data_IF_063746489575
#
_entry.id   IF_063746489575
#
_cell.length_a   1.000
_cell.length_b   1.000
_cell.length_c   1.000
_cell.angle_alpha   90.00
_cell.angle_beta   90.00
_cell.angle_gamma   90.00
#
_symmetry.space_group_name_H-M   'P 1'
#
loop_
_entity.id
_entity.type
_entity.pdbx_description
1 polymer ?
#
# COMPACT_ATOMS: atom_id res chain seq x y z
N UNK A 1 18.34 12.69 51.70
CA UNK A 1 17.69 11.80 51.23
C UNK A 1 17.02 12.19 49.76
N UNK A 2 17.93 12.32 48.76
CA UNK A 2 17.56 12.86 47.09
C UNK A 2 17.00 11.85 46.56
N UNK A 3 15.59 11.80 46.00
CA UNK A 3 15.03 11.13 45.18
C UNK A 3 15.59 11.58 43.99
N UNK A 4 16.31 10.29 43.37
CA UNK A 4 17.23 10.31 41.86
C UNK A 4 15.98 10.30 40.82
N UNK A 5 15.15 11.00 40.06
CA UNK A 5 13.81 11.38 39.25
C UNK A 5 14.53 10.92 38.25
N UNK A 6 15.30 10.18 37.14
CA UNK A 6 15.39 9.54 36.45
C UNK A 6 14.13 9.24 35.61
N UNK A 7 14.01 9.89 34.52
CA UNK A 7 13.03 10.15 33.65
C UNK A 7 13.66 9.43 32.49
N UNK A 8 13.25 8.20 32.23
CA UNK A 8 13.72 7.29 30.69
C UNK A 8 13.14 7.70 29.60
N UNK A 9 13.81 9.00 28.95
CA UNK A 9 13.09 9.73 28.14
C UNK A 9 12.90 8.25 26.67
N UNK A 10 11.96 8.47 26.28
CA UNK A 10 11.51 7.39 25.43
C UNK A 10 12.62 7.80 23.93
N UNK A 11 13.25 6.99 23.20
CA UNK A 11 14.20 7.23 22.51
C UNK A 11 13.57 8.27 21.54
N UNK A 12 14.10 9.69 21.49
CA UNK A 12 13.53 10.67 20.61
C UNK A 12 13.95 10.31 19.13
N UNK A 13 12.79 9.98 18.31
CA UNK A 13 12.52 10.15 16.72
C UNK A 13 13.70 11.25 16.32
N UNK A 14 15.33 10.80 16.32
CA UNK A 14 16.30 11.92 15.46
C UNK A 14 15.61 12.26 14.22
N UNK A 15 16.24 13.38 13.94
CA UNK A 15 15.80 14.49 13.12
C UNK A 15 15.90 13.54 11.47
N UNK A 16 15.01 13.53 10.64
CA UNK A 16 15.41 12.58 9.42
C UNK A 16 16.73 12.60 8.70
N UNK A 17 17.65 13.57 8.87
CA UNK A 17 18.83 13.95 8.33
C UNK A 17 20.31 12.84 8.93
N UNK A 18 19.51 12.23 9.60
CA UNK A 18 20.61 11.22 10.71
C UNK A 18 20.50 9.91 11.01
N UNK A 19 19.25 9.23 9.98
CA UNK A 19 19.20 7.68 10.18
C UNK A 19 19.51 6.66 8.84
N UNK A 20 20.17 6.12 8.91
CA UNK A 20 21.02 5.25 8.23
C UNK A 20 19.28 4.79 7.58
N UNK A 21 19.50 3.94 6.21
CA UNK A 21 18.60 3.46 5.99
C UNK A 21 18.08 1.88 6.74
N UNK A 22 18.90 1.27 7.50
CA UNK A 22 18.23 0.42 8.37
C UNK A 22 17.65 0.66 9.12
N UNK A 23 17.75 2.14 9.98
CA UNK A 23 17.46 2.63 11.12
C UNK A 23 16.16 2.85 10.81
N UNK A 24 15.79 3.53 9.81
CA UNK A 24 14.46 4.00 9.51
C UNK A 24 13.39 3.23 8.83
N UNK A 25 13.68 1.94 9.07
CA UNK A 25 12.96 0.62 8.70
C UNK A 25 12.65 -0.14 9.99
N UNK A 26 13.00 -0.16 11.05
CA UNK A 26 13.30 -1.31 12.49
C UNK A 26 11.89 -0.59 12.76
N UNK A 27 11.67 0.24 13.14
CA UNK A 27 10.42 0.65 13.85
C UNK A 27 9.10 0.59 12.69
N UNK A 28 9.26 0.66 11.46
CA UNK A 28 8.40 0.29 10.52
C UNK A 28 7.45 -1.46 10.27
N UNK A 29 9.13 -2.38 10.54
CA UNK A 29 8.66 -3.84 10.34
C UNK A 29 7.99 -3.96 11.69
N UNK A 30 7.46 -3.29 12.55
CA UNK A 30 6.93 -3.59 13.71
C UNK A 30 5.46 -3.86 13.68
N UNK A 31 5.14 -2.94 12.85
CA UNK A 31 3.60 -2.86 12.24
C UNK A 31 3.41 -4.01 11.08
N UNK A 32 4.46 -5.50 10.95
CA UNK A 32 3.95 -6.26 10.44
C UNK A 32 3.01 -7.23 11.27
N UNK A 33 1.87 -7.91 10.64
CA UNK A 33 1.07 -9.05 11.51
C UNK A 33 1.43 -10.14 10.79
N UNK A 34 2.22 -11.07 11.36
CA UNK A 34 2.91 -12.64 11.18
C UNK A 34 1.84 -13.23 11.39
N UNK A 35 0.73 -13.45 10.16
CA UNK A 35 0.09 -14.94 9.68
C UNK A 35 0.72 -15.69 8.95
N UNK A 36 0.40 -17.27 9.30
CA UNK A 36 0.80 -18.59 8.12
C UNK A 36 -0.04 -17.80 7.32
N UNK A 37 0.99 -17.95 6.13
CA UNK A 37 0.30 -17.91 4.30
C UNK A 37 0.29 -16.50 4.05
N UNK A 38 0.60 -15.27 4.75
CA UNK A 38 0.19 -13.75 4.70
C UNK A 38 1.54 -13.37 5.00
N UNK A 39 2.51 -12.67 4.03
CA UNK A 39 3.20 -11.99 3.78
C UNK A 39 3.58 -10.19 3.98
N UNK A 40 2.85 -9.67 3.36
CA UNK A 40 2.16 -8.41 3.40
C UNK A 40 1.29 -7.53 3.64
N UNK A 41 0.57 -8.72 4.69
CA UNK A 41 -0.35 -7.92 6.02
C UNK A 41 0.25 -6.95 7.15
N UNK A 42 -0.07 -5.85 7.07
CA UNK A 42 0.45 -5.08 8.01
C UNK A 42 -0.75 -3.61 8.79
N UNK A 43 -0.34 -3.37 9.80
CA UNK A 43 -1.27 -1.99 10.40
C UNK A 43 -0.25 -0.81 9.97
N UNK A 44 -1.10 0.32 9.89
CA UNK A 44 -0.30 1.41 9.66
C UNK A 44 -0.56 2.37 10.88
N UNK A 45 -0.76 1.16 12.16
CA UNK A 45 -0.79 2.39 13.38
C UNK A 45 0.37 2.62 13.78
N UNK A 46 0.71 4.26 14.23
CA UNK A 46 1.74 4.57 14.94
C UNK A 46 2.86 5.00 13.92
N UNK A 47 2.31 5.19 12.69
CA UNK A 47 3.22 6.16 11.63
C UNK A 47 2.86 7.83 12.05
N UNK A 48 3.82 8.88 12.34
CA UNK A 48 3.76 10.01 12.80
C UNK A 48 3.11 10.56 11.67
N UNK A 49 2.09 11.58 12.06
CA UNK A 49 1.56 12.28 11.32
C UNK A 49 1.44 13.64 11.95
N UNK A 50 0.47 14.25 10.88
CA UNK A 50 0.82 16.31 11.49
C UNK A 50 0.36 16.45 12.73
N UNK A 51 0.88 17.25 13.29
CA UNK A 51 0.73 17.94 14.35
C UNK A 51 0.78 17.16 16.14
N UNK A 52 2.30 16.18 15.66
CA UNK A 52 2.70 15.68 17.06
C UNK A 52 1.53 14.57 16.79
N UNK A 53 0.67 14.70 16.16
CA UNK A 53 -0.40 12.88 15.96
C UNK A 53 0.21 11.68 15.32
N UNK A 54 -0.33 10.10 15.87
CA UNK A 54 0.60 9.21 14.68
C UNK A 54 -0.93 8.70 14.52
N UNK A 55 -1.36 8.03 13.45
CA UNK A 55 -2.10 6.88 12.93
C UNK A 55 -2.63 5.91 13.90
N UNK A 56 -3.75 6.39 14.51
CA UNK A 56 -4.53 4.88 15.42
C UNK A 56 -4.19 4.08 15.27
N UNK A 57 -3.78 2.56 15.92
CA UNK A 57 -3.62 1.50 15.74
C UNK A 57 -4.87 0.88 15.42
N UNK A 58 -4.70 -0.20 14.50
CA UNK A 58 -6.05 -0.69 13.97
C UNK A 58 -7.02 0.09 13.50
N UNK A 59 -6.22 0.62 12.79
CA UNK A 59 -7.65 1.29 12.20
C UNK A 59 -7.24 1.33 10.30
N UNK A 60 -5.72 1.44 9.46
CA UNK A 60 -5.49 1.24 8.37
C UNK A 60 -4.88 -0.02 8.17
N UNK A 61 -5.25 -1.04 7.38
CA UNK A 61 -4.26 -1.91 7.52
C UNK A 61 -3.84 -1.95 5.71
N UNK A 62 -3.06 -2.85 5.13
CA UNK A 62 -2.71 -3.04 3.89
C UNK A 62 -2.21 -4.54 3.88
N UNK A 63 -2.10 -5.05 2.71
CA UNK A 63 -1.86 -6.73 2.23
C UNK A 63 -1.95 -7.04 1.11
N UNK A 64 -1.69 -8.17 0.95
CA UNK A 64 -2.04 -8.43 -0.72
C UNK A 64 -3.29 -9.50 -0.86
N UNK A 65 -3.98 -9.79 -1.77
CA UNK A 65 -5.14 -10.24 -2.23
C UNK A 65 -4.97 -11.81 -1.20
N UNK A 66 -5.82 -11.92 -0.14
CA UNK A 66 -6.28 -13.08 0.42
C UNK A 66 -7.01 -14.38 -0.51
N UNK A 67 -6.58 -15.50 -0.41
CA UNK A 67 -6.94 -16.45 -1.23
C UNK A 67 -7.18 -18.10 -0.67
N UNK A 68 -8.30 -19.05 -1.14
CA UNK A 68 -7.87 -20.51 -0.77
C UNK A 68 -7.05 -21.15 -0.89
N UNK A 69 -6.08 -22.04 -0.83
CA UNK A 69 -5.15 -22.99 -1.66
C UNK A 69 -5.38 -23.45 -3.18
N UNK A 70 -7.03 -23.45 -3.08
CA UNK A 70 -7.13 -24.21 -4.45
C UNK A 70 -7.26 -23.28 -5.70
N UNK A 71 -7.49 -22.08 -4.91
CA UNK A 71 -7.32 -20.81 -6.05
C UNK A 71 -5.92 -20.12 -6.48
N UNK A 72 -4.87 -20.42 -5.34
CA UNK A 72 -3.84 -19.91 -5.86
C UNK A 72 -3.02 -20.23 -4.93
N UNK A 73 -1.38 -20.52 -5.17
CA UNK A 73 -0.35 -20.84 -4.00
C UNK A 73 0.53 -19.72 -4.04
N UNK A 74 0.49 -18.57 -5.04
CA UNK A 74 1.81 -17.17 -4.92
C UNK A 74 0.71 -16.20 -4.53
N UNK A 75 0.05 -15.95 -3.86
CA UNK A 75 -1.15 -14.78 -2.90
C UNK A 75 -0.77 -15.30 -1.75
N UNK A 76 -1.21 -14.63 -0.65
CA UNK A 76 -1.76 -14.69 1.19
C UNK A 76 -2.96 -15.75 0.70
N UNK A 77 -2.40 -16.58 1.59
CA UNK A 77 -3.47 -17.89 1.96
C UNK A 77 -4.09 -17.70 3.16
N UNK A 78 -5.63 -18.24 2.91
CA UNK A 78 -6.39 -18.20 4.00
C UNK A 78 -6.75 -19.33 4.22
N UNK A 79 -6.31 -19.91 5.39
CA UNK A 79 -7.05 -21.23 5.91
C UNK A 79 -7.06 -21.54 7.51
N UNK A 80 -7.43 -22.28 7.94
CA UNK A 80 -8.04 -22.95 9.23
C UNK A 80 -6.89 -22.71 10.41
N UNK A 81 -5.43 -22.52 10.00
CA UNK A 81 -4.21 -21.79 10.82
C UNK A 81 -4.11 -20.52 11.09
N UNK A 82 -5.08 -19.19 10.13
CA UNK A 82 -4.79 -17.82 10.44
C UNK A 82 -6.47 -17.57 10.17
N UNK A 83 -7.62 -18.33 10.34
CA UNK A 83 -9.00 -17.91 10.10
C UNK A 83 -9.26 -16.75 11.98
N UNK A 84 -9.11 -17.43 13.12
CA UNK A 84 -9.17 -16.97 14.18
C UNK A 84 -8.81 -15.39 14.42
N UNK A 85 -7.52 -14.99 13.79
CA UNK A 85 -6.06 -14.09 13.87
C UNK A 85 -6.71 -13.19 12.78
N UNK A 86 -7.51 -13.74 11.40
CA UNK A 86 -8.22 -12.57 10.30
C UNK A 86 -9.57 -12.14 10.71
N UNK A 87 -10.19 -13.26 11.46
CA UNK A 87 -11.49 -12.78 12.24
C UNK A 87 -11.37 -11.84 13.10
N UNK A 88 -10.48 -11.83 13.85
CA UNK A 88 -10.05 -10.91 15.30
C UNK A 88 -9.67 -9.73 14.92
N UNK A 89 -9.03 -8.84 13.32
CA UNK A 89 -8.50 -7.76 13.19
C UNK A 89 -9.54 -7.11 13.18
N UNK A 90 -10.94 -7.19 13.48
CA UNK A 90 -12.13 -6.27 13.29
C UNK A 90 -12.36 -5.48 12.57
N UNK A 91 -11.98 -5.99 11.17
CA UNK A 91 -11.93 -5.22 9.76
C UNK A 91 -13.61 -5.05 9.29
N UNK A 92 -13.57 -4.14 8.95
CA UNK A 92 -15.60 -3.48 9.11
C UNK A 92 -15.51 -3.03 6.67
N UNK A 93 -14.29 -2.89 6.55
CA UNK A 93 -14.50 -2.86 5.24
C UNK A 93 -12.92 -3.20 4.33
N UNK A 94 -12.98 -3.68 3.23
CA UNK A 94 -11.89 -3.96 2.44
C UNK A 94 -12.32 -3.38 1.08
N UNK A 95 -11.22 -2.65 0.34
CA UNK A 95 -11.07 -2.25 -0.80
C UNK A 95 -10.50 -3.04 -1.16
N UNK A 96 -10.95 -3.35 -2.34
CA UNK A 96 -10.23 -3.92 -3.63
C UNK A 96 -9.99 -3.23 -4.40
N UNK A 97 -8.68 -2.96 -5.11
CA UNK A 97 -7.90 -2.20 -6.28
C UNK A 97 -8.03 -3.11 -7.74
N UNK A 98 -8.40 -4.47 -7.41
CA UNK A 98 -7.83 -5.09 -8.35
C UNK A 98 -8.92 -4.72 -9.52
N UNK A 99 -8.55 -5.11 -11.21
CA UNK A 99 -9.28 -5.09 -12.00
C UNK A 99 -10.16 -6.14 -11.93
N UNK A 100 -11.30 -6.03 -12.71
CA UNK A 100 -12.74 -6.80 -12.88
C UNK A 100 -12.36 -8.38 -13.34
N UNK A 101 -11.05 -8.67 -13.77
CA UNK A 101 -10.72 -9.38 -15.00
C UNK A 101 -9.75 -10.30 -13.59
N UNK A 102 -8.67 -9.72 -12.65
CA UNK A 102 -8.02 -10.40 -11.94
C UNK A 102 -8.49 -10.89 -10.90
N UNK A 103 -9.95 -10.06 -10.36
CA UNK A 103 -11.00 -10.51 -9.58
C UNK A 103 -11.61 -11.74 -9.82
N UNK A 104 -12.13 -11.70 -10.88
CA UNK A 104 -12.82 -12.69 -11.65
C UNK A 104 -12.04 -14.05 -12.10
N UNK A 105 -10.69 -14.08 -12.04
CA UNK A 105 -9.36 -15.18 -12.39
C UNK A 105 -8.83 -15.71 -10.53
N UNK A 106 -9.08 -14.90 -9.85
CA UNK A 106 -8.83 -15.11 -8.37
C UNK A 106 -9.87 -14.31 -7.61
N UNK A 107 -10.87 -14.93 -7.03
CA UNK A 107 -11.42 -14.38 -5.91
C UNK A 107 -11.19 -14.17 -4.36
N UNK A 108 -11.39 -13.27 -4.04
CA UNK A 108 -10.94 -12.84 -2.74
C UNK A 108 -11.22 -13.76 -1.54
N UNK A 109 -10.92 -14.17 -0.78
CA UNK A 109 -11.74 -14.87 0.61
C UNK A 109 -11.63 -13.89 2.02
N UNK A 110 -11.18 -12.56 1.33
CA UNK A 110 -11.43 -11.51 2.83
C UNK A 110 -12.62 -11.63 3.24
N UNK A 111 -13.94 -11.32 2.16
CA UNK A 111 -15.18 -11.05 2.95
C UNK A 111 -15.17 -12.24 4.21
N UNK A 112 -15.12 -13.29 3.60
CA UNK A 112 -15.34 -14.86 4.28
C UNK A 112 -14.21 -14.86 5.87
N UNK A 113 -12.86 -14.64 5.80
CA UNK A 113 -11.84 -14.42 6.29
C UNK A 113 -12.12 -13.41 7.42
N UNK A 114 -12.73 -12.24 7.19
CA UNK A 114 -13.48 -11.14 8.19
C UNK A 114 -14.66 -10.40 8.93
N UNK A 115 -15.14 -11.24 7.63
CA UNK A 115 -16.71 -10.99 7.57
C UNK A 115 -16.85 -9.50 7.27
N UNK A 116 -16.21 -8.44 6.71
CA UNK A 116 -16.38 -7.34 6.05
C UNK A 116 -16.67 -7.27 4.80
N UNK A 117 -17.44 -5.97 4.44
CA UNK A 117 -17.97 -4.94 3.54
C UNK A 117 -16.56 -5.31 2.48
N UNK A 118 -16.59 -5.60 1.83
CA UNK A 118 -15.97 -5.84 0.12
C UNK A 118 -16.34 -4.59 -0.48
N UNK A 119 -15.66 -3.62 -0.95
CA UNK A 119 -15.60 -2.27 -1.91
C UNK A 119 -14.64 -2.63 -2.93
N UNK A 120 -15.31 -2.98 -4.55
CA UNK A 120 -14.07 -3.20 -5.62
C UNK A 120 -14.26 -1.90 -5.88
N UNK A 121 -13.32 -1.16 -6.06
CA UNK A 121 -12.71 0.37 -6.85
C UNK A 121 -11.53 -0.13 -7.88
N UNK A 122 -11.99 -0.82 -8.84
CA UNK A 122 -10.84 -1.54 -9.39
C UNK A 122 -10.24 -0.07 -10.26
N UNK A 123 -8.47 -0.30 -10.42
CA UNK A 123 -7.45 0.50 -11.16
C UNK A 123 -7.48 -1.35 -11.97
N UNK A 124 -7.68 -0.88 -13.10
CA UNK A 124 -7.15 -1.62 -14.28
C UNK A 124 -5.52 -1.24 -14.77
N UNK A 125 -4.91 -1.86 -14.89
CA UNK A 125 -3.27 -1.57 -15.78
C UNK A 125 -3.58 -1.22 -17.21
N UNK A 126 -3.32 -0.03 -17.73
CA UNK A 126 -3.52 0.21 -19.04
C UNK A 126 -5.45 0.30 -19.28
N UNK A 127 -6.18 1.71 -18.96
CA UNK A 127 -7.45 1.67 -18.98
C UNK A 127 -7.57 1.47 -21.12
N UNK A 128 -9.00 1.77 -20.98
CA UNK A 128 -9.49 1.60 -22.67
C UNK A 128 -8.39 2.33 -23.34
N UNK A 129 -7.92 2.07 -24.61
CA UNK A 129 -7.18 3.02 -25.60
C UNK A 129 -5.58 2.71 -25.33
N UNK A 130 -5.42 2.20 -24.23
CA UNK A 130 -3.89 2.52 -23.51
C UNK A 130 -2.81 1.48 -23.80
N UNK A 131 -1.52 2.09 -24.13
CA UNK A 131 -0.74 0.96 -24.22
C UNK A 131 0.18 0.64 -22.94
N UNK A 132 -0.20 1.09 -22.16
CA UNK A 132 0.26 1.01 -20.52
C UNK A 132 0.00 -0.68 -20.17
N UNK A 133 -0.27 -1.51 -20.42
CA UNK A 133 -0.53 -2.92 -19.98
C UNK A 133 0.91 -3.46 -20.06
N UNK A 134 1.68 -2.97 -18.93
CA UNK A 134 3.43 -3.23 -19.54
C UNK A 134 3.18 -5.03 -19.46
N UNK A 135 2.27 -5.92 -18.66
CA UNK A 135 2.51 -7.02 -18.66
C UNK A 135 1.68 -7.99 -19.61
N UNK A 136 1.23 -7.59 -20.46
CA UNK A 136 0.50 -7.22 -22.09
C UNK A 136 1.47 -6.68 -22.61
N UNK A 137 2.32 -6.04 -22.88
CA UNK A 137 3.56 -5.36 -24.00
C UNK A 137 4.88 -6.73 -23.71
N UNK A 138 4.97 -7.08 -22.79
CA UNK A 138 5.92 -8.07 -22.49
C UNK A 138 5.50 -9.34 -22.43
N UNK A 139 4.33 -9.75 -23.35
CA UNK A 139 3.80 -11.08 -23.52
C UNK A 139 3.85 -11.16 -24.58
N UNK A 140 3.78 -9.87 -25.42
CA UNK A 140 3.65 -9.55 -27.12
C UNK A 140 4.89 -9.72 -27.56
N UNK A 141 6.03 -9.29 -26.59
CA UNK A 141 7.08 -9.03 -27.15
C UNK A 141 7.76 -8.07 -27.22
N UNK A 142 6.35 -6.73 -27.33
CA UNK A 142 6.94 -5.67 -27.53
C UNK A 142 7.46 -4.66 -26.32
N UNK A 143 7.64 -5.36 -25.41
CA UNK A 143 8.39 -4.84 -24.55
C UNK A 143 9.38 -5.80 -23.87
N UNK A 144 10.53 -6.16 -24.05
CA UNK A 144 11.38 -7.12 -23.47
C UNK A 144 12.47 -6.49 -22.51
N UNK A 145 12.34 -5.47 -21.94
CA UNK A 145 12.72 -4.88 -20.60
C UNK A 145 12.01 -4.19 -19.84
N UNK A 146 11.81 -4.42 -18.75
CA UNK A 146 11.04 -3.24 -17.89
C UNK A 146 12.17 -2.54 -16.68
N UNK A 147 12.35 -1.10 -17.19
CA UNK A 147 13.05 -0.45 -15.80
C UNK A 147 12.35 0.12 -14.33
N UNK A 148 13.03 0.97 -13.94
CA UNK A 148 12.25 1.40 -12.61
C UNK A 148 12.19 3.04 -13.34
N UNK A 149 12.27 3.42 -14.41
CA UNK A 149 11.49 4.20 -15.30
C UNK A 149 9.87 4.28 -15.65
N UNK A 150 10.37 2.68 -15.78
CA UNK A 150 9.39 2.12 -16.86
C UNK A 150 7.96 2.54 -15.69
N UNK A 151 8.43 1.58 -14.63
CA UNK A 151 7.52 1.53 -13.01
C UNK A 151 7.43 3.22 -12.47
N UNK A 152 8.05 3.71 -12.65
CA UNK A 152 7.64 5.31 -12.15
C UNK A 152 6.66 5.91 -13.35
N UNK A 153 6.98 6.43 -14.69
CA UNK A 153 5.92 6.19 -15.63
C UNK A 153 4.58 5.47 -15.78
N UNK A 154 4.58 3.78 -14.98
CA UNK A 154 3.36 3.64 -15.03
C UNK A 154 2.71 4.31 -13.54
N UNK A 155 3.17 4.74 -12.62
CA UNK A 155 2.53 4.92 -11.39
C UNK A 155 2.30 6.70 -11.44
N UNK A 156 2.82 7.58 -12.51
CA UNK A 156 2.65 8.77 -12.57
C UNK A 156 1.20 8.48 -13.53
N UNK A 157 1.07 7.61 -14.52
CA UNK A 157 -0.09 7.61 -15.42
C UNK A 157 -1.34 7.37 -14.68
N UNK A 158 -1.56 5.83 -13.53
CA UNK A 158 -2.06 5.38 -12.59
C UNK A 158 -2.57 6.56 -12.23
N UNK A 159 -1.83 7.42 -11.13
CA UNK A 159 -2.11 8.90 -10.71
C UNK A 159 -2.82 9.85 -11.70
N UNK A 160 -2.77 9.76 -12.96
CA UNK A 160 -3.59 10.94 -13.87
C UNK A 160 -5.02 10.44 -14.48
N UNK A 161 -4.57 8.85 -14.58
CA UNK A 161 -6.09 8.55 -14.99
C UNK A 161 -7.16 7.72 -14.42
N UNK A 162 -6.88 7.29 -12.64
CA UNK A 162 -7.71 7.20 -11.61
C UNK A 162 -7.29 7.92 -9.96
N UNK A 163 -7.29 9.21 -10.58
CA UNK A 163 -7.83 9.95 -9.38
C UNK A 163 -9.24 9.76 -8.78
N UNK A 164 -10.45 9.81 -9.47
CA UNK A 164 -11.29 9.24 -9.06
C UNK A 164 -11.48 8.26 -8.18
N UNK A 165 -10.75 6.73 -8.44
CA UNK A 165 -11.00 5.86 -7.68
C UNK A 165 -9.92 5.98 -6.40
N UNK A 166 -9.06 6.81 -6.59
CA UNK A 166 -8.24 7.03 -5.38
C UNK A 166 -8.98 8.02 -4.58
N UNK A 167 -9.81 9.16 -4.90
CA UNK A 167 -10.62 9.66 -3.77
C UNK A 167 -11.81 9.50 -3.54
N UNK A 168 -12.49 8.31 -4.26
CA UNK A 168 -13.74 7.37 -3.74
C UNK A 168 -13.19 6.56 -2.69
N UNK A 169 -12.01 5.75 -2.48
CA UNK A 169 -10.90 5.05 -1.68
C UNK A 169 -11.05 6.47 -0.57
N UNK A 170 -10.43 6.91 -1.02
CA UNK A 170 -9.85 7.95 0.48
C UNK A 170 -11.32 8.53 1.38
N UNK A 171 -12.24 8.86 0.41
CA UNK A 171 -13.69 9.01 1.13
C UNK A 171 -14.24 8.09 2.21
N UNK A 172 -13.76 6.65 1.66
CA UNK A 172 -14.52 5.42 2.83
C UNK A 172 -13.53 5.26 3.76
N UNK A 173 -12.26 5.58 3.41
CA UNK A 173 -11.31 6.03 4.99
C UNK A 173 -11.47 6.94 5.83
N UNK A 174 -11.90 8.40 5.16
CA UNK A 174 -12.57 9.43 6.15
C UNK A 174 -13.83 8.82 6.70
N UNK A 175 -14.71 7.89 6.21
CA UNK A 175 -16.13 7.29 7.30
C UNK A 175 -15.18 6.35 8.41
N UNK A 176 -15.34 7.19 9.45
CA UNK A 176 -15.17 6.47 10.98
C UNK A 176 -16.31 5.28 10.92
N UNK A 177 -17.56 4.91 10.28
CA UNK A 177 -18.23 3.40 10.70
C UNK A 177 -17.52 2.73 9.52
N UNK A 178 -16.47 2.96 8.60
CA UNK A 178 -15.58 2.24 7.64
C UNK A 178 -14.84 1.18 8.06
N UNK A 179 -14.31 2.40 9.32
CA UNK A 179 -13.03 1.84 9.69
C UNK A 179 -12.68 0.93 11.02
N UNK A 180 -11.95 -0.22 11.31
CA UNK A 180 -10.94 -0.72 10.33
C UNK A 180 -11.06 -0.99 9.00
N UNK A 181 -10.26 -0.34 8.52
CA UNK A 181 -10.08 -1.10 6.88
C UNK A 181 -8.82 -1.55 6.27
N UNK A 182 -9.28 -2.14 5.08
CA UNK A 182 -8.14 -3.22 4.94
C UNK A 182 -7.87 -2.67 3.22
N UNK A 183 -6.52 -2.06 3.17
CA UNK A 183 -6.53 -2.29 1.12
C UNK A 183 -5.57 -2.84 0.77
N UNK A 184 -5.79 -3.34 -0.17
CA UNK A 184 -5.34 -4.58 -1.27
C UNK A 184 -5.50 -4.34 -2.48
N UNK A 185 -4.29 -4.53 -3.49
CA UNK A 185 -4.88 -5.07 -4.88
C UNK A 185 -4.14 -7.05 -4.88
N UNK A 186 -3.52 -7.36 -6.15
CA UNK A 186 -3.15 -8.46 -6.04
C UNK A 186 -1.91 -8.47 -4.89
N UNK A 187 -0.68 -8.01 -5.06
CA UNK A 187 0.50 -8.28 -4.18
C UNK A 187 0.61 -7.08 -3.29
N UNK A 188 -0.18 -6.25 -3.19
CA UNK A 188 -0.14 -5.09 -2.11
C UNK A 188 0.83 -4.19 -2.44
N UNK A 189 0.89 -4.29 -3.80
CA UNK A 189 2.65 -3.53 -4.12
C UNK A 189 2.17 -2.06 -4.63
N UNK A 190 2.06 -2.29 -5.58
CA UNK A 190 1.58 -1.04 -6.89
C UNK A 190 0.37 -0.18 -6.59
N UNK A 191 -0.40 -0.47 -6.58
CA UNK A 191 -1.80 0.08 -6.47
C UNK A 191 -2.25 0.65 -5.07
N UNK A 192 -1.76 -0.60 -3.98
CA UNK A 192 -2.05 -0.30 -3.07
C UNK A 192 -0.96 0.33 -2.39
N UNK A 193 0.08 0.11 -2.70
CA UNK A 193 1.25 1.26 -2.24
C UNK A 193 1.12 3.09 -2.82
N UNK A 194 0.37 3.21 -3.93
CA UNK A 194 -0.05 4.92 -4.20
C UNK A 194 -1.05 5.04 -3.61
N UNK A 195 -2.09 4.09 -3.28
CA UNK A 195 -2.94 4.38 -2.50
C UNK A 195 -3.26 5.00 -0.97
N UNK A 196 -1.92 3.64 -0.53
CA UNK A 196 -1.59 4.28 1.19
C UNK A 196 -0.13 5.39 1.17
N UNK A 197 0.53 5.91 -0.17
CA UNK A 197 1.07 6.96 0.09
C UNK A 197 0.52 8.30 0.14
N UNK A 198 -0.45 8.35 -0.66
CA UNK A 198 -1.46 9.35 -0.89
C UNK A 198 -1.93 10.04 0.38
N UNK A 199 -2.24 8.55 1.21
CA UNK A 199 -2.89 8.94 2.49
C UNK A 199 -2.09 9.19 3.58
N UNK A 200 -0.69 8.82 3.69
CA UNK A 200 0.19 9.15 4.37
C UNK A 200 0.77 10.73 4.31
N UNK A 201 0.56 10.86 3.26
CA UNK A 201 1.22 12.56 3.22
C UNK A 201 0.51 13.71 3.44
N UNK A 202 -1.29 12.77 2.85
CA UNK A 202 -2.34 13.84 3.54
C UNK A 202 -2.15 13.72 4.94
N UNK A 203 -1.98 12.71 5.88
CA UNK A 203 -1.72 12.63 6.93
C UNK A 203 -0.43 13.66 7.65
N UNK A 204 0.65 13.83 6.84
CA UNK A 204 1.52 14.24 6.99
C UNK A 204 2.15 13.62 7.59
N UNK A 205 2.59 12.51 7.43
CA UNK A 205 3.56 11.14 7.59
C UNK A 205 4.78 11.76 6.91
N UNK A 206 6.18 11.59 7.45
CA UNK A 206 7.28 11.87 6.71
C UNK A 206 7.76 11.45 5.35
N UNK A 207 8.20 12.09 4.75
CA UNK A 207 7.52 11.16 2.94
C UNK A 207 8.89 10.12 2.73
N UNK A 208 10.09 10.19 3.97
CA UNK A 208 10.90 9.00 4.14
C UNK A 208 10.35 7.72 4.51
N UNK A 209 9.02 8.28 5.65
CA UNK A 209 8.46 7.05 6.26
C UNK A 209 7.40 6.83 4.85
N UNK A 210 6.87 7.45 4.16
CA UNK A 210 5.76 6.99 2.96
C UNK A 210 7.05 6.22 1.87
N UNK A 211 7.67 6.09 1.88
CA UNK A 211 8.38 5.69 0.49
C UNK A 211 9.30 4.39 0.92
N UNK A 212 9.26 4.23 2.53
CA UNK A 212 9.88 3.37 3.52
C UNK A 212 8.72 2.26 3.59
N UNK A 213 7.77 2.68 3.85
CA UNK A 213 5.85 1.41 3.83
C UNK A 213 6.31 1.18 2.72
N UNK A 214 6.21 1.93 1.39
CA UNK A 214 6.17 1.12 0.38
C UNK A 214 7.30 0.06 -0.51
N UNK A 215 8.31 0.26 0.29
CA UNK A 215 9.77 -0.75 0.22
C UNK A 215 9.60 -1.65 1.00
N UNK A 216 8.84 -2.06 2.13
CA UNK A 216 8.97 -3.22 2.86
C UNK A 216 8.00 -3.73 2.36
N UNK A 217 6.97 -3.44 1.57
CA UNK A 217 6.93 -5.08 0.42
C UNK A 217 7.44 -5.78 -0.14
N UNK A 218 8.62 -5.49 -0.47
CA UNK A 218 10.04 -6.51 -1.19
C UNK A 218 10.53 -6.60 -0.25
N UNK A 219 10.63 -6.38 1.03
CA UNK A 219 11.35 -6.59 2.35
C UNK A 219 10.35 -8.49 2.59
N UNK A 220 9.19 -7.67 3.02
CA UNK A 220 7.86 -8.84 3.43
C UNK A 220 7.70 -10.23 2.42
N UNK A 221 7.63 -9.76 1.33
CA UNK A 221 7.31 -10.26 0.31
C UNK A 221 8.81 -10.51 -1.31
N UNK A 222 8.82 -11.68 -0.82
CA UNK A 222 10.53 -12.51 -1.48
C UNK A 222 9.54 -11.63 -3.11
N UNK A 223 10.59 -11.46 -4.24
CA UNK A 223 10.52 -11.24 -5.07
C UNK A 223 10.17 -12.78 -6.51
N UNK A 224 9.05 -12.31 -6.69
CA UNK A 224 8.44 -13.50 -7.47
C UNK A 224 8.38 -13.71 -8.87
N UNK A 225 9.83 -13.00 -9.72
CA UNK A 225 9.87 -13.36 -10.53
C UNK A 225 10.49 -14.91 -11.36
N UNK A 226 10.66 -15.70 -10.31
CA UNK A 226 10.71 -17.21 -10.62
C UNK A 226 9.25 -18.21 -10.89
N UNK A 227 8.66 -17.38 -9.53
CA UNK A 227 7.14 -18.19 -9.85
C UNK A 227 6.18 -17.71 -10.98
N UNK A 228 6.69 -16.73 -11.58
CA UNK A 228 6.63 -16.37 -13.08
C UNK A 228 6.99 -16.89 -14.61
N UNK A 229 8.47 -17.67 -13.87
CA UNK A 229 9.24 -18.16 -15.04
C UNK A 229 8.67 -18.60 -16.32
N UNK A 230 8.29 -19.97 -16.33
CA UNK A 230 7.21 -20.56 -17.13
C UNK A 230 7.00 -19.34 -17.89
N UNK A 231 6.15 -18.61 -17.96
CA UNK A 231 4.99 -17.76 -18.45
C UNK A 231 5.99 -16.99 -19.24
N UNK A 232 6.95 -16.26 -18.48
CA UNK A 232 7.95 -15.20 -19.11
C UNK A 232 9.08 -15.53 -20.11
N UNK A 233 9.24 -16.85 -19.72
CA UNK A 233 10.20 -17.18 -20.74
C UNK A 233 9.86 -17.99 -21.79
N UNK A 234 8.58 -18.40 -21.74
CA UNK A 234 7.64 -19.02 -22.66
C UNK A 234 7.52 -17.75 -23.71
N UNK A 235 7.24 -16.47 -22.97
CA UNK A 235 7.17 -15.34 -24.56
C UNK A 235 8.36 -14.68 -24.25
N UNK A 236 9.94 -15.42 -24.55
CA UNK A 236 10.78 -15.02 -24.66
C UNK A 236 11.60 -14.19 -24.23
N UNK A 237 10.72 -13.71 -22.67
CA UNK A 237 11.83 -12.91 -21.85
C UNK A 237 12.80 -13.41 -20.78
N UNK A 238 13.81 -12.83 -20.72
CA UNK A 238 15.07 -12.66 -20.08
C UNK A 238 14.71 -12.54 -18.21
N UNK A 239 14.58 -13.12 -17.33
CA UNK A 239 13.69 -13.02 -15.92
C UNK A 239 14.55 -11.23 -15.33
N UNK A 240 15.78 -11.17 -15.86
CA UNK A 240 16.75 -10.17 -15.26
C UNK A 240 16.24 -9.01 -15.46
N UNK A 241 16.14 -8.76 -17.41
CA UNK A 241 15.30 -7.87 -18.06
C UNK A 241 13.78 -7.44 -17.19
N UNK A 242 12.73 -8.41 -16.40
CA UNK A 242 12.10 -7.78 -16.21
C UNK A 242 11.92 -7.70 -14.79
N UNK A 243 12.82 -8.47 -14.17
CA UNK A 243 12.48 -8.38 -12.39
C UNK A 243 12.05 -7.22 -11.73
N UNK A 244 12.45 -5.68 -12.32
CA UNK A 244 11.72 -4.77 -11.53
C UNK A 244 10.68 -4.90 -11.30
N UNK A 245 9.96 -5.00 -12.33
CA UNK A 245 8.21 -5.19 -12.26
C UNK A 245 7.69 -6.12 -11.10
N UNK A 246 8.93 -6.76 -10.44
CA UNK A 246 8.49 -7.56 -8.82
C UNK A 246 8.88 -6.90 -7.84
N UNK A 247 9.56 -5.96 -7.78
CA UNK A 247 10.53 -5.08 -6.90
C UNK A 247 9.86 -3.79 -6.19
N UNK A 248 10.28 -3.50 -5.55
CA UNK A 248 9.77 -2.23 -4.66
C UNK A 248 10.97 -1.05 -4.76
N UNK A 249 11.08 -0.65 -6.20
CA UNK A 249 12.39 0.32 -5.77
C UNK A 249 11.97 1.69 -5.23
N UNK A 250 12.63 2.53 -4.28
CA UNK A 250 12.08 3.93 -4.22
C UNK A 250 12.12 5.09 -5.02
N UNK A 251 12.91 4.37 -6.29
CA UNK A 251 12.97 5.51 -7.17
C UNK A 251 11.65 5.84 -7.36
N UNK A 252 11.02 5.16 -8.16
CA UNK A 252 9.63 4.71 -8.82
C UNK A 252 8.48 5.65 -7.81
N UNK A 253 8.61 5.24 -6.01
CA UNK A 253 7.30 6.03 -5.57
C UNK A 253 7.89 7.48 -5.53
N UNK A 254 9.19 7.97 -5.23
CA UNK A 254 9.85 8.92 -5.14
C UNK A 254 9.72 9.92 -6.53
N UNK A 255 9.68 8.98 -7.17
CA UNK A 255 9.67 9.80 -8.97
C UNK A 255 7.72 10.08 -8.95
N UNK A 256 6.85 9.39 -8.13
CA UNK A 256 5.38 9.89 -8.07
C UNK A 256 5.00 10.73 -7.23
N UNK A 257 5.83 10.38 -6.05
CA UNK A 257 5.58 11.76 -5.34
C UNK A 257 5.64 12.90 -5.31
N UNK A 258 7.15 12.82 -6.42
CA UNK A 258 7.52 14.62 -6.80
C UNK A 258 7.08 14.92 -7.72
N UNK A 259 6.17 13.77 -8.60
CA UNK A 259 5.07 14.20 -9.93
C UNK A 259 4.25 15.21 -9.24
N UNK A 260 3.33 14.63 -8.15
CA UNK A 260 1.92 15.31 -7.15
C UNK A 260 2.61 16.26 -6.84
N UNK A 261 4.29 16.46 -6.15
CA UNK A 261 4.59 17.88 -5.96
C UNK A 261 4.35 19.28 -6.99
N UNK A 262 5.07 18.32 -8.16
CA UNK A 262 5.31 19.40 -9.22
C UNK A 262 4.26 20.09 -10.18
N UNK A 263 3.11 18.92 -10.00
CA UNK A 263 2.05 19.01 -10.83
C UNK A 263 0.39 19.62 -10.26
N UNK A 264 0.81 19.61 -8.79
CA UNK A 264 -0.72 20.09 -7.82
C UNK A 264 -0.11 20.25 -6.50
N UNK A 265 0.92 20.55 -6.39
CA UNK A 265 1.56 21.05 -5.09
C UNK A 265 1.15 19.83 -3.62
N UNK A 266 1.32 18.66 -4.25
CA UNK A 266 1.40 17.63 -3.09
C UNK A 266 0.09 16.55 -3.17
N UNK A 267 -0.22 15.75 -2.67
CA UNK A 267 -1.08 15.07 -2.39
C UNK A 267 -2.78 15.27 -2.08
N UNK A 268 -2.94 15.83 -1.29
CA UNK A 268 -3.98 16.58 -1.17
C UNK A 268 -4.54 17.50 -1.67
N UNK A 269 -3.49 18.62 -2.27
CA UNK A 269 -4.08 19.05 -3.67
C UNK A 269 -4.86 18.50 -4.97
N UNK A 270 -3.85 17.09 -5.17
CA UNK A 270 -4.46 16.24 -6.03
C UNK A 270 -5.20 15.39 -5.71
N UNK A 271 -5.80 15.31 -4.66
CA UNK A 271 -7.45 14.75 -4.19
C UNK A 271 -8.09 15.37 -4.30
N UNK A 272 -8.03 16.95 -4.49
CA UNK A 272 -9.25 17.75 -4.62
C UNK A 272 -9.64 18.26 -5.83
N UNK A 273 -8.07 18.35 -6.64
CA UNK A 273 -8.06 19.56 -8.44
C UNK A 273 -8.39 18.29 -9.16
N UNK A 274 -7.76 16.61 -8.69
CA UNK A 274 -8.17 16.26 -10.09
C UNK A 274 -9.31 14.80 -9.50
N UNK A 275 -9.29 14.57 -8.16
CA UNK A 275 -10.15 13.75 -7.23
C UNK A 275 -11.28 14.23 -7.74
N UNK A 276 -11.93 15.11 -7.22
CA UNK A 276 -13.18 15.77 -7.04
C UNK A 276 -13.47 16.22 -5.42
N UNK A 277 -12.28 15.48 -4.60
CA UNK A 277 -13.02 15.73 -3.14
C UNK A 277 -12.81 17.01 -2.53
N UNK A 278 -13.66 17.13 -1.26
CA UNK A 278 -13.44 18.69 -0.66
C UNK A 278 -12.19 18.62 0.16
N UNK A 279 -11.56 19.74 0.91
CA UNK A 279 -11.21 19.75 2.27
C UNK A 279 -11.78 19.21 3.04
N UNK A 280 -12.98 19.75 3.61
CA UNK A 280 -13.68 18.99 4.62
C UNK A 280 -13.59 17.63 4.48
N UNK A 281 -13.62 16.71 3.74
CA UNK A 281 -13.44 14.74 3.28
C UNK A 281 -12.25 14.82 3.99
N UNK A 282 -10.74 15.72 3.47
CA UNK A 282 -9.57 15.09 3.93
C UNK A 282 -9.47 15.45 5.92
N UNK A 283 -10.27 16.59 5.75
CA UNK A 283 -9.92 16.83 7.33
C UNK A 283 -10.83 15.70 8.37
N UNK A 284 -12.02 15.00 7.52
CA UNK A 284 -12.84 13.98 8.01
C UNK A 284 -11.81 12.78 7.78
N UNK A 285 -10.76 12.68 6.96
CA UNK A 285 -9.69 11.60 7.30
C UNK A 285 -8.89 11.68 8.32
N UNK A 286 -8.61 12.82 8.39
CA UNK A 286 -7.36 13.25 9.24
C UNK A 286 -7.78 12.89 10.86
N UNK A 287 -9.17 13.52 11.35
CA UNK A 287 -9.95 13.20 11.92
C UNK A 287 -10.78 11.59 12.59
N UNK A 288 -10.42 10.57 11.63
CA UNK A 288 -10.76 9.73 11.42
C UNK A 288 -9.49 8.30 11.68
N UNK A 289 -8.29 9.23 11.31
CA UNK A 289 -7.36 8.16 11.28
C UNK A 289 -6.20 8.85 12.13
N UNK A 290 -6.46 9.80 12.99
CA UNK A 290 -5.09 10.06 13.67
C UNK A 290 -5.29 10.59 14.65
N UNK A 291 -4.51 10.24 16.15
CA UNK A 291 -5.16 10.18 17.50
C UNK A 291 -3.67 11.23 18.20
N UNK A 292 -3.65 11.26 19.26
CA UNK A 292 -3.02 11.75 20.11
C UNK A 292 -2.24 10.66 20.31
N UNK A 293 -0.95 10.20 20.47
CA UNK A 293 -0.22 9.15 20.82
C UNK A 293 -0.70 9.64 22.65
N UNK A 294 -0.35 8.17 23.29
CA UNK A 294 -0.50 8.26 25.08
C UNK A 294 0.54 7.98 25.21
N UNK A 295 1.04 8.98 26.17
CA UNK A 295 1.89 9.59 27.08
C UNK A 295 2.22 8.51 28.10
N UNK A 296 3.23 7.13 27.58
CA UNK A 296 3.46 6.20 28.85
C UNK A 296 4.40 6.62 29.76
#
# INVERSE_FOLDING_TARGET
MSVDNTRTALPGIAKPRDLGAGELFAPLQCTRIELPGLENLRDLGGYPGQDGRVIAPRRLFRSEVLVTEEVSKIHGLWSAANADQLAGLGIKTVIDLRARHEVARTPSSWREATGALVVELPIAEGGEGTDTNYVRRMLTGELTRFTELDMANFYRETLDRRADVFAAAVAILADSNQVPALVHCSAGKDRTGLLIALVLEVLGTPRELTVADYTLTGLFRPNRVQAYAPILQGAGLELDNVRILFETPASAMNSALAYLDEQFGGAANYLMAAGGISKELLDCLKATLLVTPELH
#
